data_IF_958302111534
#
_entry.id   IF_958302111534
#
_cell.length_a   1.000
_cell.length_b   1.000
_cell.length_c   1.000
_cell.angle_alpha   90.00
_cell.angle_beta   90.00
_cell.angle_gamma   90.00
#
_symmetry.space_group_name_H-M   'P 1'
#
loop_
_entity.id
_entity.type
_entity.pdbx_description
1 polymer ?
#
# COMPACT_ATOMS: atom_id res chain seq x y z
N UNK A 1 19.01 12.54 25.94
CA UNK A 1 18.05 12.02 25.16
C UNK A 1 18.80 11.82 23.94
N UNK A 2 19.98 11.92 23.08
CA UNK A 2 20.03 11.89 22.16
C UNK A 2 21.07 10.88 21.42
N UNK A 3 21.54 9.95 22.73
CA UNK A 3 22.29 8.70 22.14
C UNK A 3 21.49 7.69 21.29
N UNK A 4 20.74 7.00 22.19
CA UNK A 4 19.75 6.14 21.78
C UNK A 4 18.99 6.69 20.62
N UNK A 5 18.80 7.03 20.19
CA UNK A 5 18.23 7.70 18.67
C UNK A 5 19.20 7.41 17.52
N UNK A 6 20.42 7.88 17.98
CA UNK A 6 21.69 8.18 17.15
C UNK A 6 21.72 6.57 17.21
N UNK A 7 22.49 5.79 17.99
CA UNK A 7 22.24 4.25 17.88
C UNK A 7 21.46 3.59 16.98
N UNK A 8 19.79 3.81 16.94
CA UNK A 8 19.02 2.95 16.24
C UNK A 8 19.50 3.62 14.84
N UNK A 9 19.01 4.80 14.54
CA UNK A 9 19.92 5.14 12.64
C UNK A 9 21.07 4.51 12.65
N UNK A 10 21.95 4.53 13.29
CA UNK A 10 22.93 3.67 13.01
C UNK A 10 23.21 2.13 12.66
N UNK A 11 22.36 1.48 13.88
CA UNK A 11 21.98 0.59 13.87
C UNK A 11 21.18 -0.49 12.42
N UNK A 12 19.94 0.64 12.01
CA UNK A 12 19.24 0.59 10.71
C UNK A 12 20.63 0.49 9.40
N UNK A 13 21.29 1.70 9.62
CA UNK A 13 22.08 2.06 8.40
C UNK A 13 23.31 0.65 8.30
N UNK A 14 23.69 0.05 9.33
CA UNK A 14 24.80 -0.78 9.42
C UNK A 14 24.33 -1.86 8.96
N UNK A 15 23.13 -2.52 9.14
CA UNK A 15 22.53 -3.44 9.09
C UNK A 15 22.51 -3.65 7.24
N UNK A 16 21.99 -2.61 6.77
CA UNK A 16 21.62 -2.24 5.28
C UNK A 16 23.23 -2.33 4.60
N UNK A 17 23.77 -1.41 5.11
CA UNK A 17 25.36 -1.91 4.51
C UNK A 17 25.63 -3.17 4.58
N UNK A 18 25.86 -3.95 5.57
CA UNK A 18 26.31 -4.91 5.48
C UNK A 18 25.34 -6.65 4.83
N UNK A 19 24.23 -6.27 4.71
CA UNK A 19 23.30 -6.81 4.27
C UNK A 19 22.67 -6.99 2.88
N UNK A 20 22.50 -5.81 2.42
CA UNK A 20 22.11 -5.73 0.73
C UNK A 20 23.45 -5.05 0.46
N UNK A 21 24.17 -4.50 0.43
CA UNK A 21 25.77 -4.77 -0.42
C UNK A 21 26.99 -6.05 -0.92
N UNK A 22 26.46 -6.79 -1.59
CA UNK A 22 26.66 -7.71 -2.22
C UNK A 22 27.75 -7.49 -2.90
N UNK A 23 27.98 -6.70 -3.43
CA UNK A 23 29.00 -6.48 -4.17
C UNK A 23 29.47 -4.98 -4.08
N UNK A 24 30.75 -4.34 -4.76
CA UNK A 24 30.84 -2.71 -4.76
C UNK A 24 29.75 -2.21 -5.13
N UNK A 25 29.28 -2.20 -5.54
CA UNK A 25 28.37 -1.44 -6.53
C UNK A 25 26.59 -1.06 -5.84
N UNK A 26 26.56 -2.04 -5.35
CA UNK A 26 25.65 -1.96 -4.49
C UNK A 26 25.89 -1.34 -3.13
N UNK A 27 27.33 -1.67 -2.67
CA UNK A 27 27.63 -1.20 -1.54
C UNK A 27 27.66 0.71 -1.67
N UNK A 28 27.96 0.98 -3.09
CA UNK A 28 28.26 2.59 -2.92
C UNK A 28 26.93 3.12 -3.19
N UNK A 29 26.20 2.34 -3.70
CA UNK A 29 24.52 2.93 -3.65
C UNK A 29 24.02 2.76 -2.54
N UNK A 30 24.11 1.97 -1.68
CA UNK A 30 23.68 2.02 -0.40
C UNK A 30 24.57 3.10 0.72
N UNK A 31 26.04 3.36 0.80
CA UNK A 31 26.68 5.01 0.83
C UNK A 31 25.72 6.15 0.68
N UNK A 32 26.14 5.51 -0.44
CA UNK A 32 25.19 7.10 -1.41
C UNK A 32 23.42 7.55 -0.08
N UNK A 33 22.79 6.49 -0.37
CA UNK A 33 21.61 7.08 0.24
C UNK A 33 21.37 6.83 2.00
N UNK A 34 22.59 5.84 2.35
CA UNK A 34 22.94 6.19 3.95
C UNK A 34 23.44 7.72 4.00
N UNK A 35 24.47 8.59 3.46
CA UNK A 35 25.11 9.62 3.94
C UNK A 35 23.95 11.11 3.01
N UNK A 36 23.32 10.40 2.69
CA UNK A 36 22.04 11.71 1.94
C UNK A 36 20.54 11.79 3.15
N UNK A 37 20.56 10.75 4.25
CA UNK A 37 19.93 10.86 4.91
C UNK A 37 19.55 12.06 5.94
N UNK A 38 18.47 12.54 6.14
CA UNK A 38 18.90 13.94 6.44
C UNK A 38 19.63 13.82 7.92
N UNK A 39 18.88 12.87 8.66
CA UNK A 39 19.67 12.73 9.87
C UNK A 39 20.67 12.83 10.53
N UNK A 40 21.38 11.58 8.78
CA UNK A 40 22.72 11.37 8.80
C UNK A 40 23.50 12.43 8.54
N UNK A 41 23.15 13.49 7.39
CA UNK A 41 23.81 14.86 7.35
C UNK A 41 24.23 15.78 8.48
N UNK A 42 22.58 16.12 9.28
CA UNK A 42 22.78 16.78 10.29
C UNK A 42 23.44 16.67 11.70
N UNK A 43 24.35 14.98 11.70
CA UNK A 43 25.12 14.36 12.74
C UNK A 43 26.55 13.82 12.45
N UNK A 44 27.63 14.79 12.74
CA UNK A 44 28.78 14.58 12.08
C UNK A 44 29.32 13.23 12.81
N UNK A 45 28.84 12.85 13.63
CA UNK A 45 29.47 11.58 15.02
C UNK A 45 28.66 10.18 13.89
N UNK A 46 27.20 10.27 13.83
CA UNK A 46 26.59 9.53 12.84
C UNK A 46 27.22 9.68 11.58
N UNK A 47 27.31 10.23 10.65
CA UNK A 47 28.24 10.37 9.57
C UNK A 47 29.58 9.72 9.71
N UNK A 48 30.28 9.74 10.27
CA UNK A 48 32.01 9.36 10.51
C UNK A 48 31.51 7.79 11.00
N UNK A 49 30.68 7.29 11.46
CA UNK A 49 29.93 5.68 11.72
C UNK A 49 29.86 4.69 10.94
N UNK A 50 29.40 5.90 9.91
CA UNK A 50 28.41 5.18 8.70
C UNK A 50 29.56 5.26 7.96
N UNK A 51 30.33 6.01 7.49
CA UNK A 51 31.58 6.21 6.68
C UNK A 51 32.52 5.14 7.24
N UNK A 52 32.37 4.50 8.35
CA UNK A 52 33.83 3.05 8.96
C UNK A 52 33.14 2.03 8.52
N UNK A 53 31.33 1.75 8.72
CA UNK A 53 31.06 0.74 8.56
C UNK A 53 31.24 0.46 6.96
N UNK A 54 30.84 1.75 5.83
CA UNK A 54 30.93 1.47 4.58
C UNK A 54 32.33 0.82 4.29
N UNK A 55 33.48 1.57 4.72
CA UNK A 55 34.67 0.74 4.13
C UNK A 55 35.06 -0.40 4.90
N UNK A 56 34.76 -0.72 6.59
CA UNK A 56 35.00 -1.98 6.89
C UNK A 56 34.14 -2.83 5.61
N UNK A 57 32.92 -2.74 5.34
CA UNK A 57 32.41 -3.77 4.21
C UNK A 57 32.83 -3.64 3.07
N UNK A 58 33.48 -2.44 2.73
CA UNK A 58 34.41 -2.53 1.20
C UNK A 58 35.71 -3.44 1.46
N UNK A 59 36.12 -3.32 2.28
CA UNK A 59 37.41 -4.01 2.33
C UNK A 59 37.23 -5.48 2.80
N UNK A 60 35.92 -6.13 3.33
CA UNK A 60 35.01 -7.45 2.88
C UNK A 60 35.29 -7.95 1.83
N UNK A 61 33.99 -7.31 1.25
CA UNK A 61 33.77 -7.25 -0.72
C UNK A 61 35.03 -7.83 -1.06
N UNK A 62 36.46 -6.72 -1.03
CA UNK A 62 37.37 -6.83 -1.95
C UNK A 62 38.28 -8.01 -1.19
N UNK A 63 38.28 -8.55 0.02
CA UNK A 63 38.63 -9.70 0.26
C UNK A 63 38.37 -11.08 -0.32
N UNK A 64 36.71 -11.33 -0.33
CA UNK A 64 35.83 -12.33 -0.63
C UNK A 64 36.02 -12.37 -2.53
N UNK A 65 36.20 -11.32 -2.93
CA UNK A 65 36.75 -11.04 -4.72
C UNK A 65 38.05 -11.92 -5.04
N UNK A 66 39.03 -11.51 -3.99
CA UNK A 66 40.39 -12.18 -4.06
C UNK A 66 40.79 -13.12 -3.97
N UNK A 67 39.75 -13.95 -3.02
CA UNK A 67 39.80 -15.30 -2.75
C UNK A 67 39.01 -15.58 -3.38
N UNK A 68 38.26 -15.55 -3.91
CA UNK A 68 37.44 -16.14 -4.89
C UNK A 68 38.44 -16.03 -6.49
N UNK A 69 39.01 -14.96 -6.55
CA UNK A 69 39.77 -15.41 -7.82
C UNK A 69 41.10 -15.77 -7.61
N UNK A 70 41.48 -16.17 -5.95
CA UNK A 70 42.42 -17.44 -6.18
C UNK A 70 42.61 -18.51 -6.46
N UNK A 71 40.82 -18.72 -5.80
CA UNK A 71 40.33 -20.61 -6.49
C UNK A 71 40.45 -20.45 -7.80
N UNK A 72 40.00 -19.76 -8.58
CA UNK A 72 39.74 -20.08 -10.04
C UNK A 72 40.91 -20.51 -10.59
N UNK A 73 42.22 -19.52 -9.92
CA UNK A 73 43.35 -19.91 -10.51
C UNK A 73 44.26 -21.45 -10.57
N UNK A 74 43.82 -21.94 -9.34
CA UNK A 74 44.14 -23.44 -9.37
C UNK A 74 44.07 -24.26 -9.83
N UNK A 75 42.55 -24.26 -10.67
CA UNK A 75 42.38 -25.14 -11.52
C UNK A 75 42.33 -25.33 -13.28
N UNK A 76 43.61 -24.87 -13.73
CA UNK A 76 43.60 -24.64 -15.29
C UNK A 76 45.16 -25.03 -15.06
N UNK A 77 45.68 -26.10 -15.02
CA UNK A 77 46.70 -27.38 -15.85
C UNK A 77 46.46 -28.15 -16.08
N UNK A 78 47.07 -28.66 -17.15
CA UNK A 78 46.94 -29.93 -17.60
C UNK A 78 45.67 -30.46 -18.56
N UNK A 79 45.56 -30.89 -19.74
CA UNK A 79 46.73 -31.12 -20.70
C UNK A 79 45.99 -31.48 -21.94
N UNK A 80 46.55 -31.37 -23.01
CA UNK A 80 45.48 -31.44 -24.35
C UNK A 80 46.46 -33.07 -24.62
N UNK A 81 45.15 -33.81 -25.32
CA UNK A 81 45.49 -34.80 -26.52
C UNK A 81 44.61 -35.98 -25.78
N UNK A 82 44.37 -37.17 -27.11
CA UNK A 82 43.10 -36.97 -28.15
C UNK A 82 42.09 -38.50 -28.05
N UNK A 83 40.85 -37.87 -28.38
CA UNK A 83 39.87 -39.37 -28.79
C UNK A 83 39.74 -40.54 -28.91
N UNK A 84 39.17 -41.12 -27.55
CA UNK A 84 38.86 -42.35 -28.39
C UNK A 84 37.67 -43.24 -26.79
N UNK A 85 37.24 -43.95 -27.41
CA UNK A 85 35.92 -44.15 -27.01
C UNK A 85 34.94 -44.32 -25.42
N UNK A 86 33.86 -43.86 -25.55
CA UNK A 86 32.65 -43.77 -24.67
C UNK A 86 32.85 -44.93 -23.61
N UNK A 87 33.54 -45.30 -22.63
CA UNK A 87 33.81 -46.10 -21.45
C UNK A 87 32.84 -45.87 -20.74
N UNK A 88 31.78 -46.76 -19.91
CA UNK A 88 31.26 -46.61 -18.93
C UNK A 88 31.97 -46.17 -17.68
N UNK A 89 31.28 -44.93 -16.97
CA UNK A 89 32.08 -44.35 -15.97
C UNK A 89 31.67 -45.37 -14.84
N UNK A 90 33.07 -45.90 -14.07
CA UNK A 90 33.40 -46.79 -12.87
C UNK A 90 31.98 -46.64 -11.86
N UNK A 91 31.83 -48.14 -11.63
CA UNK A 91 30.43 -47.21 -10.14
C UNK A 91 31.25 -46.98 -8.84
N UNK A 92 30.68 -46.37 -8.37
CA UNK A 92 31.34 -45.42 -7.27
C UNK A 92 31.44 -46.26 -6.31
N UNK A 93 32.77 -46.27 -6.13
CA UNK A 93 33.49 -46.91 -4.50
C UNK A 93 32.16 -47.15 -3.45
N UNK A 94 31.80 -47.82 -2.25
CA UNK A 94 30.83 -47.71 -1.51
C UNK A 94 31.03 -46.62 -0.28
N UNK A 95 32.09 -46.46 -0.15
CA UNK A 95 33.08 -45.34 0.40
C UNK A 95 32.61 -44.00 -0.09
N UNK A 96 32.90 -43.54 -1.44
CA UNK A 96 32.23 -42.62 -2.59
C UNK A 96 31.01 -42.25 -2.50
N UNK A 97 30.02 -43.16 -2.37
CA UNK A 97 28.61 -43.27 -2.27
C UNK A 97 28.35 -42.56 -0.60
N UNK A 98 28.51 -43.39 0.57
CA UNK A 98 28.71 -42.89 2.26
C UNK A 98 28.92 -41.22 1.87
N UNK A 99 30.58 -41.11 1.31
CA UNK A 99 30.87 -39.46 2.01
C UNK A 99 29.51 -38.70 0.90
N UNK A 100 29.18 -38.91 -0.08
CA UNK A 100 28.43 -38.20 -0.88
C UNK A 100 26.63 -38.20 -0.41
N UNK A 101 26.97 -39.16 0.13
CA UNK A 101 25.27 -39.58 1.20
C UNK A 101 25.81 -38.41 2.24
N UNK A 102 26.32 -38.44 2.77
CA UNK A 102 26.63 -37.70 4.02
C UNK A 102 26.88 -35.92 3.65
N UNK A 103 27.26 -35.59 2.15
CA UNK A 103 27.39 -34.23 1.74
C UNK A 103 26.06 -33.98 1.75
N UNK A 104 25.25 -34.76 0.85
CA UNK A 104 23.51 -34.69 0.95
C UNK A 104 22.94 -34.38 2.54
N UNK A 105 23.07 -35.25 3.04
CA UNK A 105 22.31 -35.07 3.98
C UNK A 105 22.66 -33.79 5.12
N UNK A 106 24.12 -33.57 4.83
CA UNK A 106 24.81 -32.03 5.29
C UNK A 106 23.86 -30.85 4.71
N UNK A 107 23.81 -30.91 3.45
CA UNK A 107 22.86 -29.32 2.99
C UNK A 107 21.55 -29.86 3.00
N UNK A 108 20.89 -30.97 3.26
CA UNK A 108 19.17 -31.15 3.81
C UNK A 108 19.56 -30.77 5.14
N UNK A 109 20.08 -30.76 6.01
CA UNK A 109 19.70 -30.09 7.30
C UNK A 109 19.68 -28.84 7.69
N UNK A 110 21.22 -28.00 6.61
CA UNK A 110 21.01 -26.50 6.45
C UNK A 110 20.05 -26.07 5.56
N UNK A 111 19.31 -26.49 4.67
CA UNK A 111 18.05 -26.24 3.89
C UNK A 111 17.17 -26.59 4.65
N UNK A 112 16.97 -27.43 5.26
CA UNK A 112 15.20 -27.41 6.16
C UNK A 112 15.28 -26.24 7.22
N UNK A 113 15.68 -25.41 7.90
CA UNK A 113 15.59 -24.41 8.74
C UNK A 113 16.07 -23.00 7.48
N UNK A 114 16.53 -23.30 6.59
CA UNK A 114 16.63 -21.73 5.94
C UNK A 114 15.15 -21.96 5.13
N UNK A 115 14.03 -22.80 5.21
CA UNK A 115 12.73 -22.81 4.19
C UNK A 115 13.11 -22.57 3.00
N UNK A 116 14.67 -22.95 1.95
CA UNK A 116 14.37 -23.60 0.99
C UNK A 116 14.36 -24.92 0.21
N UNK A 117 12.79 -24.56 0.14
CA UNK A 117 12.05 -25.24 -0.82
C UNK A 117 12.55 -26.56 -1.66
N UNK A 118 13.49 -25.59 -2.82
CA UNK A 118 14.22 -25.67 -3.88
C UNK A 118 15.20 -26.66 -3.32
N UNK A 119 16.23 -26.19 -2.69
CA UNK A 119 17.62 -26.95 -2.63
C UNK A 119 17.21 -28.21 -1.60
N UNK A 120 16.43 -28.11 -1.06
CA UNK A 120 15.31 -29.49 0.07
C UNK A 120 15.32 -30.76 -1.12
N UNK A 121 14.38 -30.17 -2.03
CA UNK A 121 14.00 -31.22 -3.20
C UNK A 121 15.06 -31.82 -3.77
N UNK A 122 16.03 -30.44 -4.12
CA UNK A 122 16.57 -31.30 -5.30
C UNK A 122 17.61 -32.44 -4.54
N UNK A 123 18.10 -31.90 -3.29
CA UNK A 123 19.32 -33.07 -2.58
C UNK A 123 18.25 -34.00 -2.29
N UNK A 124 16.75 -34.12 -1.84
CA UNK A 124 16.21 -35.37 -1.62
C UNK A 124 16.23 -35.95 -2.89
N UNK A 125 15.79 -36.13 -4.09
CA UNK A 125 15.95 -36.45 -5.73
C UNK A 125 17.23 -36.57 -5.54
N UNK A 126 18.55 -35.82 -5.34
CA UNK A 126 19.84 -36.62 -5.25
C UNK A 126 19.85 -38.21 -4.49
N UNK A 127 19.62 -37.56 -3.17
CA UNK A 127 19.70 -38.91 -2.12
C UNK A 127 18.59 -40.25 -2.49
N UNK A 128 17.58 -40.13 -3.22
CA UNK A 128 17.07 -41.22 -3.47
C UNK A 128 17.22 -41.74 -5.05
N UNK A 129 18.31 -40.67 -5.97
CA UNK A 129 18.26 -41.67 -6.95
C UNK A 129 20.30 -42.27 -6.43
N UNK A 130 20.69 -41.95 -5.72
CA UNK A 130 22.18 -41.93 -4.99
C UNK A 130 21.43 -43.53 -4.52
N UNK A 131 20.76 -44.08 -3.96
CA UNK A 131 20.32 -45.14 -2.83
C UNK A 131 19.30 -46.42 -3.99
N UNK A 132 18.99 -45.25 -5.22
CA UNK A 132 18.43 -46.25 -6.16
C UNK A 132 19.77 -46.85 -6.96
N UNK A 133 20.38 -46.43 -7.00
CA UNK A 133 21.81 -46.66 -7.82
C UNK A 133 23.02 -47.51 -6.90
N UNK A 134 23.06 -47.42 -5.58
CA UNK A 134 23.08 -48.25 -4.31
C UNK A 134 22.68 -48.87 -3.45
N UNK A 135 21.68 -49.94 -3.79
CA UNK A 135 21.07 -50.45 -2.77
C UNK A 135 21.14 -50.79 -1.29
N UNK A 136 21.42 -50.55 -0.07
CA UNK A 136 21.12 -51.14 1.03
C UNK A 136 22.96 -50.57 1.77
N UNK A 137 22.95 -49.25 0.87
CA UNK A 137 24.44 -48.19 1.58
C UNK A 137 23.61 -47.17 2.60
N UNK A 138 22.33 -47.09 1.92
CA UNK A 138 21.59 -45.89 2.61
C UNK A 138 20.55 -46.54 2.79
N UNK A 139 20.28 -46.19 4.64
CA UNK A 139 18.96 -46.89 4.96
C UNK A 139 17.28 -46.46 4.57
N UNK A 140 16.87 -47.54 4.37
CA UNK A 140 15.35 -46.81 4.02
C UNK A 140 14.85 -45.82 5.16
N UNK A 141 15.03 -46.31 6.34
CA UNK A 141 14.58 -45.15 7.44
C UNK A 141 15.04 -44.26 7.38
N UNK A 142 16.08 -43.97 7.25
CA UNK A 142 16.69 -42.30 6.88
C UNK A 142 15.93 -41.48 5.63
N UNK A 143 15.81 -42.24 4.69
CA UNK A 143 15.08 -42.04 3.65
C UNK A 143 14.05 -41.84 3.95
N UNK A 144 13.20 -42.59 4.55
CA UNK A 144 11.64 -41.92 4.87
C UNK A 144 11.77 -40.58 5.84
N UNK A 145 12.15 -40.81 6.55
CA UNK A 145 13.01 -39.91 7.16
C UNK A 145 13.06 -38.50 6.56
N UNK A 146 13.86 -38.09 5.70
CA UNK A 146 13.99 -37.04 4.60
C UNK A 146 13.02 -36.84 4.27
N UNK A 147 12.35 -37.74 3.45
CA UNK A 147 10.83 -37.47 2.55
C UNK A 147 9.83 -36.75 3.34
N UNK A 148 9.58 -37.46 5.04
CA UNK A 148 8.51 -36.64 5.74
C UNK A 148 9.46 -35.32 6.44
N UNK A 149 10.40 -35.31 6.32
CA UNK A 149 11.32 -33.62 6.66
C UNK A 149 10.62 -32.55 5.62
N UNK A 150 11.12 -33.16 4.03
CA UNK A 150 11.06 -32.10 3.17
C UNK A 150 9.44 -31.96 2.60
N UNK A 151 8.71 -33.17 3.33
CA UNK A 151 6.63 -32.84 3.18
C UNK A 151 6.40 -31.89 4.16
N UNK A 152 6.83 -31.98 5.86
CA UNK A 152 6.57 -30.88 6.50
C UNK A 152 6.92 -29.32 6.06
N UNK A 153 8.38 -29.11 5.25
CA UNK A 153 8.38 -28.05 5.19
C UNK A 153 7.32 -27.52 4.41
N UNK A 154 7.17 -28.61 2.74
CA UNK A 154 6.81 -27.96 2.15
C UNK A 154 4.94 -27.68 2.49
N UNK A 155 4.60 -28.23 3.08
CA UNK A 155 2.89 -28.21 4.29
C UNK A 155 3.31 -26.84 4.80
N UNK A 156 4.18 -26.04 5.66
CA UNK A 156 4.82 -25.10 6.50
C UNK A 156 4.66 -23.41 5.19
N UNK A 157 5.44 -24.03 4.32
CA UNK A 157 5.74 -23.00 3.34
C UNK A 157 4.31 -22.77 2.64
N UNK A 158 3.62 -23.69 2.19
CA UNK A 158 2.16 -23.38 1.82
C UNK A 158 0.97 -22.86 2.72
N UNK A 159 1.11 -23.42 3.77
CA UNK A 159 0.28 -22.29 4.75
C UNK A 159 0.54 -20.72 4.85
N UNK A 160 2.04 -20.65 4.90
CA UNK A 160 2.85 -19.19 5.21
C UNK A 160 2.18 -18.69 3.62
N UNK A 161 2.70 -19.21 2.29
CA UNK A 161 1.97 -18.46 1.18
C UNK A 161 0.48 -18.17 1.39
N UNK A 162 -0.73 -19.17 1.77
CA UNK A 162 -1.98 -18.85 1.81
C UNK A 162 -2.00 -17.67 2.97
N UNK A 163 -1.27 -17.33 3.75
CA UNK A 163 -1.55 -16.21 5.09
C UNK A 163 -0.93 -15.07 4.56
N UNK A 164 0.53 -15.31 3.55
CA UNK A 164 0.95 -14.13 2.31
C UNK A 164 -0.14 -13.66 2.09
N UNK A 165 -0.74 -14.35 0.83
CA UNK A 165 -2.06 -13.95 0.43
C UNK A 165 -3.22 -13.03 1.20
N UNK A 166 -3.62 -13.79 2.10
CA UNK A 166 -4.48 -12.82 3.14
C UNK A 166 -4.63 -11.88 3.79
N UNK A 167 -3.01 -11.76 4.10
CA UNK A 167 -2.53 -10.65 4.57
C UNK A 167 -2.29 -9.28 3.56
N UNK A 168 -2.39 -9.96 2.48
CA UNK A 168 -2.51 -8.84 1.45
C UNK A 168 -3.59 -8.14 1.36
N UNK A 169 -4.73 -9.05 1.25
CA UNK A 169 -6.23 -9.04 0.88
C UNK A 169 -6.68 -8.29 2.50
N UNK A 170 -6.25 -8.35 3.24
CA UNK A 170 -6.32 -7.80 4.63
C UNK A 170 -5.69 -6.08 4.71
N UNK A 171 -4.93 -5.98 3.63
CA UNK A 171 -4.20 -4.95 3.48
C UNK A 171 -4.60 -3.96 2.47
N UNK A 172 -4.81 -4.36 1.64
CA UNK A 172 -5.69 -3.61 0.64
C UNK A 172 -6.82 -3.41 1.23
N UNK A 173 -7.75 -4.27 1.71
CA UNK A 173 -8.76 -3.77 2.69
C UNK A 173 -9.22 -2.66 3.59
N UNK A 174 -8.29 -3.03 4.26
CA UNK A 174 -7.45 -2.00 5.27
C UNK A 174 -7.74 -0.37 5.24
N UNK A 175 -6.92 -0.43 4.06
CA UNK A 175 -6.72 0.47 3.18
C UNK A 175 -7.60 1.54 2.73
N UNK A 176 -8.68 0.33 2.04
CA UNK A 176 -10.01 0.97 1.28
C UNK A 176 -11.13 1.55 2.68
N UNK A 177 -10.68 0.80 3.59
CA UNK A 177 -11.83 1.28 4.67
C UNK A 177 -11.17 2.51 5.96
N UNK A 178 -9.67 2.58 5.75
CA UNK A 178 -9.21 3.43 6.44
C UNK A 178 -8.62 2.67 7.75
N UNK A 179 -8.76 1.58 8.05
CA UNK A 179 -8.14 0.94 9.30
C UNK A 179 -6.77 1.09 9.33
N UNK A 180 -6.18 1.86 9.97
CA UNK A 180 -4.60 2.45 9.78
C UNK A 180 -4.10 1.51 10.82
N UNK A 181 -4.69 0.91 11.79
CA UNK A 181 -3.81 -0.37 12.61
C UNK A 181 -3.83 -1.47 11.96
N UNK A 182 -4.73 -2.22 11.41
CA UNK A 182 -5.04 -3.16 10.83
C UNK A 182 -4.20 -3.18 9.57
N UNK A 183 -3.84 -2.06 8.79
CA UNK A 183 -3.17 -1.78 8.09
C UNK A 183 -1.50 -2.23 8.39
N UNK A 184 -1.06 -0.99 9.43
CA UNK A 184 -0.05 -1.06 10.33
C UNK A 184 0.50 -2.11 10.42
N UNK A 185 -0.32 -3.40 10.98
CA UNK A 185 -0.23 -4.73 11.59
C UNK A 185 0.00 -5.57 10.34
N UNK A 186 -0.80 -5.52 9.75
CA UNK A 186 -0.52 -6.75 8.19
C UNK A 186 0.62 -6.11 7.91
N UNK A 187 0.83 -5.22 7.53
CA UNK A 187 2.28 -4.67 6.79
C UNK A 187 3.65 -4.84 7.46
N UNK A 188 3.65 -4.54 8.88
CA UNK A 188 4.59 -5.46 9.52
C UNK A 188 5.02 -6.97 10.00
N UNK A 189 3.71 -7.71 9.47
CA UNK A 189 3.81 -8.84 9.69
C UNK A 189 4.02 -9.63 8.17
N UNK A 190 3.87 -9.03 7.01
CA UNK A 190 4.64 -8.91 5.81
C UNK A 190 6.21 -8.86 5.48
N UNK A 191 6.28 -7.89 6.36
CA UNK A 191 7.94 -7.76 6.45
C UNK A 191 8.78 -8.48 6.91
N UNK A 192 7.83 -9.25 7.99
CA UNK A 192 8.13 -10.08 8.97
C UNK A 192 8.27 -11.42 8.47
N UNK A 193 7.75 -11.71 7.35
CA UNK A 193 7.72 -12.83 6.54
C UNK A 193 9.04 -12.61 5.53
N UNK A 194 8.83 -11.73 5.01
CA UNK A 194 9.86 -11.24 3.84
C UNK A 194 11.34 -11.27 4.44
N UNK A 195 11.61 -10.71 5.87
CA UNK A 195 13.27 -10.86 6.15
C UNK A 195 12.81 -12.61 6.68
N UNK A 196 12.44 -13.79 7.35
CA UNK A 196 12.59 -14.63 7.32
C UNK A 196 12.55 -15.77 5.98
N UNK A 197 11.47 -15.06 5.37
CA UNK A 197 11.72 -15.93 4.06
C UNK A 197 12.10 -15.49 2.90
N UNK A 198 12.79 -14.59 2.13
CA UNK A 198 12.88 -13.59 1.12
C UNK A 198 12.45 -14.66 -0.63
N UNK A 199 12.43 -15.98 -0.11
CA UNK A 199 12.17 -16.27 -1.42
C UNK A 199 10.55 -16.72 -1.53
N UNK A 200 10.11 -16.94 -0.37
CA UNK A 200 8.51 -16.85 -0.23
C UNK A 200 7.80 -15.63 -0.96
N UNK A 201 8.31 -14.43 -0.17
CA UNK A 201 8.15 -13.08 -0.46
C UNK A 201 9.10 -11.62 -0.66
N UNK A 202 9.38 -11.97 -1.97
CA UNK A 202 10.53 -11.27 -2.46
C UNK A 202 9.87 -9.26 -1.93
N UNK A 203 11.60 -8.70 -2.13
CA UNK A 203 10.91 -7.21 -1.87
C UNK A 203 9.99 -6.64 -3.25
N UNK A 204 9.81 -7.10 -4.29
CA UNK A 204 9.35 -6.58 -5.33
C UNK A 204 7.97 -6.79 -4.92
N UNK A 205 7.17 -7.92 -4.77
CA UNK A 205 5.76 -8.58 -4.45
C UNK A 205 5.70 -7.85 -2.99
N UNK A 206 6.56 -7.35 -2.08
CA UNK A 206 6.37 -5.88 -0.88
C UNK A 206 6.09 -5.36 -1.21
N UNK A 207 6.67 -4.50 -2.23
CA UNK A 207 6.68 -3.04 -2.66
C UNK A 207 5.28 -3.07 -3.48
N UNK A 208 4.98 -4.40 -4.28
CA UNK A 208 3.82 -4.31 -5.13
C UNK A 208 2.39 -4.08 -4.47
N UNK A 209 2.24 -4.56 -3.01
CA UNK A 209 1.40 -4.71 -2.37
C UNK A 209 1.17 -3.55 -1.19
N UNK A 210 2.60 -2.71 -1.09
CA UNK A 210 2.68 -1.20 -0.66
C UNK A 210 2.05 -0.28 -1.15
N UNK A 211 2.12 -0.33 -2.59
CA UNK A 211 1.92 0.11 -3.63
C UNK A 211 0.04 0.81 -3.64
N UNK A 212 -0.67 -0.93 -3.87
CA UNK A 212 -1.41 -1.36 -3.84
C UNK A 212 -2.75 -0.71 -2.83
N UNK A 213 -1.38 -1.16 -2.16
CA UNK A 213 -2.46 -0.39 -0.35
C UNK A 213 -2.38 0.96 -0.24
N UNK A 214 -1.01 1.43 -0.97
CA UNK A 214 -1.68 3.28 -1.18
C UNK A 214 -2.55 4.11 -2.07
N UNK A 215 -2.25 3.49 -3.10
CA UNK A 215 -3.29 3.71 -4.01
C UNK A 215 -4.80 3.36 -3.42
N UNK A 216 -5.45 2.60 -2.78
CA UNK A 216 -6.44 1.91 -2.28
C UNK A 216 -6.75 3.40 -1.13
N UNK A 217 -5.75 3.76 -0.46
CA UNK A 217 -5.71 5.44 0.54
C UNK A 217 -5.73 6.33 -0.23
N UNK A 218 -5.21 6.96 -1.15
CA UNK A 218 -5.27 7.83 -1.95
C UNK A 218 -6.76 8.24 -2.45
N UNK A 219 -7.32 7.15 -3.34
CA UNK A 219 -8.58 6.73 -4.02
C UNK A 219 -9.53 6.98 -2.75
N UNK A 220 -9.36 6.31 -1.62
CA UNK A 220 -10.17 6.61 -0.82
C UNK A 220 -10.44 7.95 -0.37
N UNK A 221 -9.42 8.84 -0.27
CA UNK A 221 -9.19 9.96 0.31
C UNK A 221 -9.62 11.30 -1.06
N UNK A 222 -9.94 10.90 -2.13
CA UNK A 222 -10.22 11.55 -2.83
C UNK A 222 -12.05 11.02 -2.95
N UNK A 223 -12.05 10.23 -2.95
CA UNK A 223 -13.76 9.85 -2.38
C UNK A 223 -14.57 10.61 -1.38
N UNK A 224 -13.48 10.13 0.06
CA UNK A 224 -14.34 11.43 0.68
C UNK A 224 -14.32 12.61 0.73
N UNK A 225 -13.29 13.52 -0.28
CA UNK A 225 -12.70 14.61 -0.25
C UNK A 225 -13.93 15.02 -1.27
N UNK A 226 -14.24 14.79 -2.74
CA UNK A 226 -15.68 14.59 -3.52
C UNK A 226 -16.92 14.54 -2.79
N UNK A 227 -17.06 13.63 -1.91
CA UNK A 227 -18.22 13.74 -1.17
C UNK A 227 -18.16 14.86 0.03
N UNK A 228 -17.60 15.49 0.69
CA UNK A 228 -17.54 16.50 1.35
C UNK A 228 -17.52 17.93 0.39
N UNK A 229 -17.46 17.72 -0.40
CA UNK A 229 -17.55 18.89 -1.89
C UNK A 229 -18.81 19.25 -1.92
N UNK A 230 -19.68 17.91 -1.99
CA UNK A 230 -20.65 17.59 -2.63
C UNK A 230 -21.77 18.36 -1.86
N UNK A 231 -21.71 17.81 -0.74
CA UNK A 231 -22.02 17.91 1.02
C UNK A 231 -22.05 19.41 1.25
N UNK A 232 -20.77 20.07 1.13
CA UNK A 232 -20.52 21.46 1.72
C UNK A 232 -21.54 22.16 0.62
N UNK A 233 -21.32 21.83 -0.32
CA UNK A 233 -22.22 22.45 -2.01
C UNK A 233 -23.84 22.85 -1.86
N UNK A 234 -24.28 21.36 -1.04
CA UNK A 234 -25.71 21.05 -0.81
C UNK A 234 -26.13 21.82 0.09
N UNK A 235 -25.30 22.19 1.40
CA UNK A 235 -26.02 23.24 2.70
C UNK A 235 -25.50 24.35 2.06
N UNK A 236 -24.79 24.70 1.60
CA UNK A 236 -24.43 26.44 0.84
C UNK A 236 -25.55 26.53 0.30
N UNK A 237 -26.28 25.89 -1.07
CA UNK A 237 -27.50 26.24 -1.17
C UNK A 237 -28.77 26.29 -0.70
N UNK A 238 -28.96 24.88 0.01
CA UNK A 238 -30.28 24.73 1.22
C UNK A 238 -30.34 25.99 2.06
N UNK A 239 -28.83 26.46 2.73
CA UNK A 239 -28.75 27.74 3.74
C UNK A 239 -29.51 28.79 2.76
N UNK A 240 -29.02 29.42 1.52
CA UNK A 240 -29.50 30.21 0.54
C UNK A 240 -30.98 30.20 0.95
N UNK A 241 -31.74 28.98 0.13
CA UNK A 241 -32.95 29.30 0.41
C UNK A 241 -33.79 29.43 1.14
N UNK A 242 -33.50 29.03 2.05
CA UNK A 242 -33.76 28.87 3.76
C UNK A 242 -33.69 30.60 4.22
N UNK A 243 -32.54 30.99 3.94
CA UNK A 243 -32.59 32.69 4.29
C UNK A 243 -33.67 33.85 3.24
N UNK A 244 -33.95 33.04 2.20
CA UNK A 244 -35.05 33.78 1.24
C UNK A 244 -36.06 33.67 2.01
N UNK A 245 -36.60 32.23 2.10
CA UNK A 245 -37.64 31.54 2.62
C UNK A 245 -37.67 33.07 4.06
N UNK A 246 -36.81 32.87 5.06
CA UNK A 246 -36.81 33.31 6.33
C UNK A 246 -37.24 35.31 6.11
N UNK A 247 -36.74 35.72 4.92
CA UNK A 247 -37.29 37.21 4.68
C UNK A 247 -38.39 37.31 4.25
N UNK A 248 -38.83 36.47 3.56
CA UNK A 248 -40.33 36.53 3.03
C UNK A 248 -40.95 36.61 4.08
N UNK A 249 -41.08 35.50 4.78
CA UNK A 249 -41.83 35.38 6.26
C UNK A 249 -41.49 36.63 7.26
N UNK A 250 -40.90 37.00 7.41
CA UNK A 250 -40.01 38.39 8.12
C UNK A 250 -40.84 39.55 7.39
N UNK A 251 -40.71 39.74 6.08
CA UNK A 251 -41.82 40.83 6.11
C UNK A 251 -43.30 40.54 5.67
N UNK A 252 -44.00 39.22 5.40
CA UNK A 252 -45.66 39.21 5.56
C UNK A 252 -45.54 39.13 7.16
N UNK A 253 -44.74 39.00 7.72
CA UNK A 253 -45.37 39.06 9.47
C UNK A 253 -45.33 40.83 9.43
N UNK A 254 -44.65 41.16 9.33
CA UNK A 254 -44.23 43.11 9.06
C UNK A 254 -45.52 43.58 8.25
N UNK A 255 -45.79 43.21 7.58
CA UNK A 255 -46.75 43.92 7.05
C UNK A 255 -48.37 43.70 7.25
N UNK A 256 -48.56 42.41 8.58
CA UNK A 256 -49.89 42.04 9.17
C UNK A 256 -49.85 42.85 10.13
N UNK A 257 -48.38 43.58 11.20
CA UNK A 257 -48.23 43.91 12.13
C UNK A 257 -48.13 45.77 12.51
N UNK A 258 -47.54 45.87 11.22
CA UNK A 258 -47.24 47.84 10.95
C UNK A 258 -48.06 48.37 10.07
N UNK A 259 -48.43 49.68 9.73
CA UNK A 259 -48.99 50.47 9.05
C UNK A 259 -47.21 50.82 7.90
N UNK A 260 -48.42 50.97 6.48
CA UNK A 260 -47.15 50.81 5.45
C UNK A 260 -46.22 52.05 5.81
N UNK A 261 -46.62 52.90 6.27
CA UNK A 261 -46.06 54.63 6.51
C UNK A 261 -44.49 54.10 7.76
N UNK A 262 -44.47 53.09 8.32
CA UNK A 262 -43.39 53.12 9.40
C UNK A 262 -42.26 52.55 8.85
N UNK A 263 -41.33 52.68 9.60
CA UNK A 263 -39.60 52.50 8.76
C UNK A 263 -39.71 51.32 9.28
N UNK A 264 -40.15 50.36 10.17
CA UNK A 264 -40.20 48.91 10.63
C UNK A 264 -40.91 48.17 8.87
N UNK A 265 -41.69 49.03 8.45
CA UNK A 265 -42.17 48.37 6.68
C UNK A 265 -41.41 48.35 5.85
N UNK A 266 -40.92 49.62 5.64
CA UNK A 266 -40.23 50.20 4.37
C UNK A 266 -38.90 49.03 4.49
N UNK A 267 -38.42 49.14 5.93
CA UNK A 267 -36.86 48.24 5.95
C UNK A 267 -37.16 46.70 5.17
N UNK A 268 -38.57 46.23 5.80
CA UNK A 268 -38.70 44.72 5.81
C UNK A 268 -39.14 44.63 4.44
N UNK A 269 -39.67 45.26 3.57
CA UNK A 269 -40.24 45.38 1.51
C UNK A 269 -38.43 45.84 1.19
N UNK A 270 -37.74 46.74 1.30
CA UNK A 270 -36.50 46.81 0.80
C UNK A 270 -35.58 45.43 0.97
N UNK A 271 -35.77 44.57 2.38
CA UNK A 271 -34.94 43.39 2.18
C UNK A 271 -35.81 42.07 1.45
N UNK A 272 -37.31 42.50 1.42
CA UNK A 272 -38.50 41.55 0.42
C UNK A 272 -38.13 41.86 -0.72
N UNK A 273 -38.08 42.47 -1.13
CA UNK A 273 -37.48 43.47 -3.17
C UNK A 273 -36.56 42.75 -3.51
N UNK A 274 -35.81 42.77 -2.47
CA UNK A 274 -34.18 41.89 -2.85
C UNK A 274 -33.88 40.22 -2.65
N UNK A 275 -35.37 40.06 -1.84
CA UNK A 275 -34.88 38.90 -1.86
C UNK A 275 -35.91 37.99 -3.22
N UNK A 276 -36.91 38.91 -3.69
CA UNK A 276 -37.60 38.96 -4.61
C UNK A 276 -36.50 38.98 -5.82
N UNK A 277 -35.27 39.62 -6.29
CA UNK A 277 -34.49 39.67 -7.09
C UNK A 277 -33.73 38.46 -6.87
N UNK A 278 -33.25 37.92 -5.62
CA UNK A 278 -32.71 36.48 -5.89
C UNK A 278 -33.34 35.91 -6.16
N UNK A 279 -34.24 35.50 -6.01
CA UNK A 279 -35.07 34.02 -6.26
C UNK A 279 -35.61 34.11 -8.04
N UNK A 280 -35.64 35.20 -7.89
CA UNK A 280 -35.93 35.32 -9.87
C UNK A 280 -34.39 35.21 -10.33
N UNK A 281 -33.17 35.44 -10.12
CA UNK A 281 -31.72 35.17 -10.08
C UNK A 281 -31.81 33.33 -10.16
N UNK A 282 -32.90 32.56 -9.42
CA UNK A 282 -32.94 31.20 -9.22
C UNK A 282 -33.89 31.00 -10.38
N UNK A 283 -33.32 30.95 -11.42
CA UNK A 283 -33.89 30.79 -13.10
C UNK A 283 -33.56 29.02 -13.43
N UNK A 284 -34.19 28.82 -14.32
CA UNK A 284 -33.51 27.83 -15.15
C UNK A 284 -32.41 27.53 -15.75
N UNK A 285 -32.26 28.62 -15.79
CA UNK A 285 -30.46 28.53 -15.86
C UNK A 285 -29.25 28.51 -14.63
N UNK A 286 -29.92 28.90 -13.59
CA UNK A 286 -29.23 28.68 -13.00
C UNK A 286 -29.21 27.44 -11.84
N UNK A 287 -30.78 26.93 -12.24
CA UNK A 287 -30.94 25.31 -12.01
C UNK A 287 -29.91 24.19 -12.77
N UNK A 288 -29.97 24.50 -14.11
CA UNK A 288 -28.92 23.79 -15.31
C UNK A 288 -27.50 23.87 -14.64
N UNK A 289 -26.92 25.45 -14.27
CA UNK A 289 -26.18 25.23 -13.96
C UNK A 289 -25.27 24.53 -12.43
N UNK A 290 -26.60 24.58 -11.47
CA UNK A 290 -26.24 23.66 -11.02
C UNK A 290 -26.02 22.05 -10.89
N UNK A 291 -27.12 21.70 -12.00
CA UNK A 291 -27.09 20.31 -12.45
C UNK A 291 -25.93 20.02 -13.04
N UNK A 292 -25.43 20.86 -14.09
CA UNK A 292 -23.53 20.70 -14.67
C UNK A 292 -23.45 21.04 -13.51
N UNK A 293 -22.98 21.21 -12.16
CA UNK A 293 -22.02 21.57 -11.40
C UNK A 293 -22.01 20.02 -10.41
N UNK A 294 -22.77 19.70 -10.26
CA UNK A 294 -23.51 18.16 -9.57
C UNK A 294 -22.58 17.20 -10.35
N UNK A 295 -23.34 17.53 -11.72
CA UNK A 295 -22.87 16.39 -12.88
C UNK A 295 -20.99 16.34 -13.14
N UNK A 296 -20.25 17.84 -12.77
CA UNK A 296 -19.07 17.63 -12.94
C UNK A 296 -18.40 16.77 -11.67
N UNK A 297 -18.85 17.25 -10.44
CA UNK A 297 -18.72 16.18 -9.35
C UNK A 297 -19.25 15.35 -9.49
N UNK A 298 -19.91 14.48 -9.67
CA UNK A 298 -19.69 13.09 -10.39
C UNK A 298 -19.08 12.37 -11.18
N UNK A 299 -18.77 13.10 -12.29
CA UNK A 299 -17.95 12.90 -12.97
C UNK A 299 -16.43 12.67 -12.53
N UNK A 300 -16.03 13.51 -11.82
CA UNK A 300 -14.99 13.25 -10.57
C UNK A 300 -14.63 11.77 -9.27
N UNK A 301 -16.02 10.94 -9.46
CA UNK A 301 -15.88 9.59 -8.88
C UNK A 301 -15.49 8.91 -9.92
N UNK A 302 -14.05 7.75 -9.95
CA UNK A 302 -14.12 6.98 -11.14
C UNK A 302 -14.89 5.85 -10.56
N UNK A 303 -15.37 5.90 -9.25
CA UNK A 303 -17.00 4.83 -9.00
C UNK A 303 -18.05 6.01 -8.42
N UNK A 304 -18.84 6.14 -8.30
CA UNK A 304 -19.63 6.61 -7.82
C UNK A 304 -20.41 6.15 -6.77
N UNK A 305 -21.05 6.02 -5.53
CA UNK A 305 -21.27 5.71 -4.18
C UNK A 305 -22.65 5.15 -4.84
N UNK A 306 -23.52 3.75 -4.89
CA UNK A 306 -24.52 3.72 -5.26
C UNK A 306 -25.63 4.47 -4.49
N UNK A 307 -25.85 5.02 -3.47
CA UNK A 307 -26.31 6.02 -2.76
C UNK A 307 -26.26 7.66 -2.98
N UNK A 308 -25.18 7.70 -4.21
CA UNK A 308 -24.90 9.43 -4.38
C UNK A 308 -25.98 9.88 -5.63
N UNK A 309 -26.43 9.03 -6.18
CA UNK A 309 -27.40 9.91 -7.44
C UNK A 309 -28.52 9.84 -7.33
N UNK A 310 -29.04 8.61 -6.00
CA UNK A 310 -30.26 9.16 -5.44
C UNK A 310 -30.24 9.97 -4.06
N UNK A 311 -29.02 10.82 -3.87
CA UNK A 311 -29.05 11.75 -2.54
C UNK A 311 -29.24 13.14 -3.88
N UNK A 312 -28.32 13.34 -5.15
CA UNK A 312 -29.03 14.16 -5.60
C UNK A 312 -29.80 14.62 -6.13
N UNK A 313 -30.71 13.02 -6.43
CA UNK A 313 -32.03 13.38 -7.37
C UNK A 313 -32.60 13.88 -6.18
N UNK A 314 -33.06 13.73 -4.65
CA UNK A 314 -33.88 14.07 -3.48
C UNK A 314 -33.54 15.45 -3.37
N UNK A 315 -32.13 15.93 -3.41
CA UNK A 315 -31.90 17.55 -3.49
C UNK A 315 -32.01 18.15 -4.07
N UNK A 316 -32.29 17.87 -5.16
CA UNK A 316 -32.72 19.02 -6.57
C UNK A 316 -34.02 18.60 -6.59
N UNK A 317 -35.01 17.75 -6.12
CA UNK A 317 -36.31 17.93 -5.59
C UNK A 317 -36.41 18.91 -4.65
N UNK A 318 -35.71 18.46 -3.82
CA UNK A 318 -35.72 19.83 -2.11
C UNK A 318 -35.42 20.90 -2.61
N UNK A 319 -34.47 21.02 -3.63
CA UNK A 319 -34.66 22.82 -4.18
C UNK A 319 -35.72 23.01 -4.86
N UNK A 320 -36.23 22.20 -5.82
CA UNK A 320 -37.13 22.67 -6.41
C UNK A 320 -38.92 22.84 -5.76
N UNK A 321 -38.64 22.14 -4.57
CA UNK A 321 -39.85 22.56 -3.77
C UNK A 321 -39.62 23.33 -3.00
N UNK A 322 -38.92 23.78 -2.24
CA UNK A 322 -38.75 25.20 -1.38
C UNK A 322 -38.71 26.24 -2.17
N UNK A 323 -37.90 26.45 -3.35
CA UNK A 323 -38.73 27.44 -4.27
C UNK A 323 -39.95 27.91 -4.82
N UNK A 324 -40.38 26.51 -4.96
CA UNK A 324 -41.96 26.64 -5.27
C UNK A 324 -42.58 27.28 -3.83
N UNK A 325 -42.38 26.55 -3.07
CA UNK A 325 -43.14 27.11 -1.45
C UNK A 325 -42.89 29.00 -1.29
N UNK A 326 -41.38 29.05 -1.57
CA UNK A 326 -41.41 30.37 -1.75
C UNK A 326 -42.10 31.59 -2.83
N UNK A 327 -42.26 31.07 -4.10
CA UNK A 327 -42.82 31.73 -4.98
C UNK A 327 -43.93 32.04 -4.53
N UNK A 328 -44.95 30.69 -4.12
CA UNK A 328 -46.79 30.13 -3.76
C UNK A 328 -46.28 31.64 -2.71
N UNK A 329 -45.81 31.54 -1.43
CA UNK A 329 -45.69 32.41 -0.36
C UNK A 329 -46.12 33.69 -1.15
N UNK A 330 -44.42 34.50 -1.64
CA UNK A 330 -44.84 35.75 -2.84
C UNK A 330 -45.60 36.20 -3.34
N UNK A 331 -46.03 35.36 -3.90
CA UNK A 331 -47.71 35.39 -4.55
C UNK A 331 -49.30 35.67 -4.01
N UNK A 332 -49.28 35.30 -2.51
CA UNK A 332 -50.46 35.20 -1.61
C UNK A 332 -50.12 36.61 -0.85
N UNK A 333 -48.85 37.09 -0.47
CA UNK A 333 -48.68 38.37 0.11
C UNK A 333 -48.91 39.19 -1.18
N UNK A 334 -48.72 39.33 -2.11
CA UNK A 334 -49.18 40.02 -3.49
C UNK A 334 -50.99 40.11 -3.58
N UNK A 335 -51.71 38.89 -3.40
CA UNK A 335 -52.64 39.31 -3.61
C UNK A 335 -53.59 39.63 -2.21
N UNK A 336 -52.85 39.68 -1.20
CA UNK A 336 -53.02 40.01 0.24
C UNK A 336 -52.69 42.20 0.27
N UNK A 337 -52.01 42.48 -0.60
CA UNK A 337 -51.60 44.03 -0.86
C UNK A 337 -52.62 44.37 -1.56
N UNK A 338 -52.83 43.58 -3.04
CA UNK A 338 -53.53 43.98 -3.84
C UNK A 338 -55.05 44.24 -3.31
N UNK A 339 -55.31 43.53 -2.86
CA UNK A 339 -56.82 43.52 -2.05
C UNK A 339 -57.07 44.74 -1.00
N UNK A 340 -56.05 45.07 -0.38
CA UNK A 340 -56.15 46.46 0.59
C UNK A 340 -56.47 47.56 0.15
#
# INVERSE_FOLDING_TARGET
MSDKKTDIIFQHWKRLIQYESRDLTSLELNAKRALSDREVRNNASLDGMIRTAVQNRRNEIEREVAASRAQTNSTNTESAAPNLPVESAPAMSSEQVIKKGEQLARTLSTSLPLGDERTAQATLASILTLSEQNPGVIPESKIAEYKQSVGRLRTHLQKLRDHVVELTQRTVSASQHGKGEELASSLRRLNSIHIAFPDLLDEAKLNEIRAAASHATDERRQHLGTTRALLDRERAIASAIAKIAATVREFRQVACEFPEASDEFRNAEAKYVLAIQDVRKYDTEWFTGIVLELADLLAEWTVPPPAAAGQIDRFLEGIKKGLGEIREEMGEIKDEQDSK
#
